data_IF_247858352841
#
_entry.id   IF_247858352841
#
_cell.length_a   1.000
_cell.length_b   1.000
_cell.length_c   1.000
_cell.angle_alpha   90.00
_cell.angle_beta   90.00
_cell.angle_gamma   90.00
#
_symmetry.space_group_name_H-M   'P 1'
#
loop_
_entity.id
_entity.type
_entity.pdbx_description
1 polymer ?
#
# COMPACT_ATOMS: atom_id res chain seq x y z
N UNK A 1 20.41 -48.87 -4.56
CA UNK A 1 19.43 -47.84 -4.85
C UNK A 1 20.00 -47.09 -3.46
N UNK A 2 20.19 -45.83 -3.31
CA UNK A 2 20.33 -45.30 -2.50
C UNK A 2 19.00 -45.05 -1.25
N UNK A 3 18.75 -45.15 -0.07
CA UNK A 3 17.44 -45.52 0.60
C UNK A 3 16.98 -44.09 0.55
N UNK A 4 15.44 -44.28 -0.10
CA UNK A 4 14.75 -43.62 -0.16
C UNK A 4 14.07 -42.30 0.52
N UNK A 5 15.11 -42.90 2.28
CA UNK A 5 15.03 -41.73 3.17
C UNK A 5 15.77 -40.60 3.22
N UNK A 6 17.16 -41.08 2.61
CA UNK A 6 17.99 -40.74 2.39
C UNK A 6 18.28 -39.14 1.52
N UNK A 7 17.60 -39.56 0.39
CA UNK A 7 17.13 -38.55 -0.49
C UNK A 7 15.95 -37.77 0.05
N UNK A 8 15.72 -38.04 0.85
CA UNK A 8 14.25 -37.46 1.37
C UNK A 8 15.13 -35.84 2.77
N UNK A 9 15.64 -36.94 3.46
CA UNK A 9 16.75 -36.22 4.23
C UNK A 9 17.45 -34.94 3.71
N UNK A 10 18.05 -35.09 2.72
CA UNK A 10 18.95 -33.94 1.63
C UNK A 10 18.03 -33.30 1.62
N UNK A 11 16.39 -33.51 1.01
CA UNK A 11 15.78 -32.68 0.32
C UNK A 11 15.28 -31.63 1.68
N UNK A 12 15.06 -32.28 2.74
CA UNK A 12 14.66 -31.34 3.63
C UNK A 12 15.90 -30.55 4.12
N UNK A 13 16.81 -31.06 4.46
CA UNK A 13 18.37 -30.12 4.55
C UNK A 13 18.66 -28.99 3.33
N UNK A 14 18.30 -29.36 2.55
CA UNK A 14 18.29 -28.66 1.25
C UNK A 14 17.06 -27.34 1.26
N UNK A 15 15.97 -27.75 1.58
CA UNK A 15 14.49 -26.56 1.77
C UNK A 15 15.30 -25.59 2.64
N UNK A 16 15.58 -26.20 4.08
CA UNK A 16 16.67 -25.15 5.14
C UNK A 16 17.03 -24.16 4.34
N UNK A 17 17.96 -24.48 3.38
CA UNK A 17 18.66 -23.08 2.92
C UNK A 17 18.19 -22.44 1.96
N UNK A 18 17.57 -23.04 1.43
CA UNK A 18 16.47 -22.50 -0.07
C UNK A 18 15.32 -21.49 0.83
N UNK A 19 15.07 -21.92 1.80
CA UNK A 19 14.11 -21.14 2.60
C UNK A 19 14.21 -19.24 2.91
N UNK A 20 15.38 -19.31 3.09
CA UNK A 20 15.82 -17.54 3.31
C UNK A 20 15.64 -17.23 2.05
N UNK A 21 16.16 -17.34 1.05
CA UNK A 21 16.30 -17.01 -0.32
C UNK A 21 15.12 -16.52 -0.77
N UNK A 22 13.51 -17.68 -1.06
CA UNK A 22 12.41 -17.47 -0.74
C UNK A 22 12.15 -16.19 -0.42
N UNK A 23 12.17 -16.18 1.22
CA UNK A 23 11.39 -15.31 1.77
C UNK A 23 12.29 -13.74 1.21
N UNK A 24 13.21 -13.71 1.18
CA UNK A 24 13.77 -12.56 0.41
C UNK A 24 13.21 -12.04 -1.23
N UNK A 25 13.27 -13.13 -1.60
CA UNK A 25 12.45 -13.18 -2.81
C UNK A 25 10.49 -12.50 -2.70
N UNK A 26 10.12 -13.34 -1.94
CA UNK A 26 8.77 -12.30 -1.44
C UNK A 26 9.02 -11.23 -1.07
N UNK A 27 10.02 -10.85 0.23
CA UNK A 27 9.95 -9.38 0.17
C UNK A 27 9.72 -8.27 -0.39
N UNK A 28 11.32 -8.76 -1.90
CA UNK A 28 11.78 -7.96 -3.12
C UNK A 28 10.60 -7.78 -3.84
N UNK A 29 9.55 -8.62 -3.74
CA UNK A 29 8.58 -8.70 -4.77
C UNK A 29 7.59 -7.38 -4.61
N UNK A 30 7.32 -7.90 -2.62
CA UNK A 30 6.39 -6.76 -2.26
C UNK A 30 6.86 -5.30 -2.31
N UNK A 31 8.65 -4.91 -1.90
CA UNK A 31 8.71 -3.63 -2.07
C UNK A 31 8.70 -3.53 -3.26
N UNK A 32 8.89 -3.81 -4.72
CA UNK A 32 8.98 -3.69 -5.91
C UNK A 32 7.70 -3.24 -6.28
N UNK A 33 6.74 -4.20 -6.00
CA UNK A 33 5.23 -4.17 -6.17
C UNK A 33 4.96 -2.32 -5.52
N UNK A 34 5.27 -2.04 -4.43
CA UNK A 34 4.77 -0.85 -4.09
C UNK A 34 5.85 0.28 -4.68
N UNK A 35 6.96 -0.15 -4.62
CA UNK A 35 7.79 1.01 -5.42
C UNK A 35 6.63 1.41 -6.81
N UNK A 36 6.63 0.14 -8.02
CA UNK A 36 6.21 0.36 -8.97
C UNK A 36 4.60 0.89 -8.88
N UNK A 37 3.87 1.03 -8.04
CA UNK A 37 2.70 1.56 -8.03
C UNK A 37 2.54 2.76 -8.08
N UNK A 38 3.49 3.48 -7.59
CA UNK A 38 3.40 5.06 -7.69
C UNK A 38 3.84 5.67 -8.64
N UNK A 39 3.22 5.41 -10.44
CA UNK A 39 3.49 5.84 -11.36
C UNK A 39 2.74 6.56 -11.49
N UNK A 40 2.99 8.15 -11.37
CA UNK A 40 1.95 9.11 -12.55
C UNK A 40 1.28 8.52 -13.21
N UNK A 41 -0.14 9.06 -12.59
CA UNK A 41 -1.37 9.08 -13.71
C UNK A 41 -1.25 9.96 -15.00
N UNK A 42 -1.77 10.09 -16.18
CA UNK A 42 -2.21 11.08 -16.83
C UNK A 42 -2.53 12.22 -16.22
N UNK A 43 -2.43 13.37 -16.27
CA UNK A 43 -2.80 14.61 -15.70
C UNK A 43 -4.49 14.46 -16.17
N UNK A 44 -5.32 14.68 -15.26
CA UNK A 44 -6.65 14.54 -15.14
C UNK A 44 -7.17 16.46 -15.49
N UNK A 45 -6.08 17.40 -14.24
CA UNK A 45 -6.01 18.46 -14.02
C UNK A 45 -4.95 19.06 -14.45
N UNK A 46 -3.75 20.57 -14.47
CA UNK A 46 -3.17 20.93 -14.30
C UNK A 46 -3.34 22.23 -13.55
N UNK A 47 -2.01 22.70 -12.98
CA UNK A 47 -2.23 23.96 -12.17
C UNK A 47 -1.17 24.81 -12.91
N UNK A 48 -1.83 25.82 -13.63
CA UNK A 48 -1.03 26.92 -14.10
C UNK A 48 -0.92 28.32 -13.66
N UNK A 49 0.42 28.66 -13.38
CA UNK A 49 0.90 29.85 -12.68
C UNK A 49 1.09 31.14 -14.04
N UNK A 50 0.24 32.16 -13.87
CA UNK A 50 0.10 33.14 -14.63
C UNK A 50 0.53 33.74 -14.94
N UNK A 51 1.98 34.57 -13.39
CA UNK A 51 2.90 35.13 -13.46
C UNK A 51 4.29 34.53 -14.38
N UNK A 52 4.43 32.73 -14.11
CA UNK A 52 5.72 32.57 -14.95
C UNK A 52 4.88 31.98 -16.29
N UNK A 53 4.03 31.20 -16.39
CA UNK A 53 3.34 30.72 -17.92
C UNK A 53 3.91 29.07 -17.66
N UNK A 54 4.44 28.85 -16.15
CA UNK A 54 4.73 27.37 -16.05
C UNK A 54 3.61 26.54 -15.50
N UNK A 55 3.34 25.65 -16.22
CA UNK A 55 2.19 24.45 -16.21
C UNK A 55 3.10 23.15 -15.50
N UNK A 56 2.37 23.03 -14.00
CA UNK A 56 2.32 22.06 -13.18
C UNK A 56 1.39 20.98 -12.88
N UNK A 57 1.79 19.67 -13.61
CA UNK A 57 0.67 18.71 -13.70
C UNK A 57 0.80 18.24 -12.60
N UNK A 58 -0.73 17.70 -12.56
CA UNK A 58 -1.24 16.70 -10.73
C UNK A 58 -1.47 15.45 -11.21
N UNK A 59 -0.21 14.94 -10.99
CA UNK A 59 -0.09 13.28 -11.05
C UNK A 59 -1.10 11.91 -10.11
N UNK A 60 -1.42 12.59 -8.91
CA UNK A 60 -1.61 11.82 -8.19
C UNK A 60 -2.91 11.87 -7.91
N UNK A 61 -3.27 10.98 -7.20
CA UNK A 61 -5.25 11.15 -6.27
C UNK A 61 -4.98 12.35 -4.89
N UNK A 62 -3.75 12.11 -4.66
CA UNK A 62 -3.18 13.15 -3.55
C UNK A 62 -2.23 13.75 -3.90
N UNK A 63 -2.23 15.69 -3.64
CA UNK A 63 -0.57 15.83 -4.39
C UNK A 63 -0.99 16.72 -3.37
N UNK A 64 0.77 17.06 -2.58
CA UNK A 64 1.01 18.01 -1.46
C UNK A 64 1.53 18.77 -2.93
N UNK A 65 1.28 20.19 -2.24
CA UNK A 65 1.40 21.81 -3.11
C UNK A 65 2.41 22.29 -1.88
N UNK A 66 3.60 22.67 -2.41
CA UNK A 66 4.37 23.54 -1.54
C UNK A 66 5.57 24.02 -2.00
N UNK A 67 6.48 24.85 -1.29
CA UNK A 67 8.06 25.41 -1.76
C UNK A 67 9.06 23.58 -1.82
N UNK A 68 8.91 23.28 -0.94
CA UNK A 68 9.71 21.74 -0.53
C UNK A 68 9.71 21.09 -2.12
N UNK A 69 11.28 20.71 -2.25
CA UNK A 69 11.28 19.84 -3.41
C UNK A 69 10.76 18.44 -3.34
N UNK A 70 10.52 17.94 -2.01
CA UNK A 70 9.64 16.77 -1.79
C UNK A 70 8.02 17.12 -1.93
N UNK A 71 7.62 17.99 -2.15
CA UNK A 71 6.31 18.33 -2.33
C UNK A 71 5.93 18.09 -3.71
N UNK A 72 5.15 17.34 -4.67
CA UNK A 72 4.66 16.71 -5.86
C UNK A 72 4.25 17.61 -6.74
N UNK A 73 3.87 18.89 -6.04
CA UNK A 73 3.42 19.92 -7.07
C UNK A 73 4.65 21.51 -5.89
N UNK A 74 5.50 21.58 -6.80
CA UNK A 74 6.58 21.96 -6.07
C UNK A 74 6.42 23.73 -6.58
N UNK A 75 6.50 24.73 -5.79
CA UNK A 75 5.86 25.96 -6.39
C UNK A 75 7.45 26.74 -5.39
N UNK A 76 8.25 27.53 -6.20
CA UNK A 76 9.42 28.36 -5.84
C UNK A 76 9.18 29.70 -5.75
N UNK A 77 7.96 29.92 -4.52
CA UNK A 77 7.40 31.47 -4.08
C UNK A 77 8.31 30.96 -2.41
N UNK A 78 9.15 31.75 -1.76
CA UNK A 78 9.62 32.24 -0.71
C UNK A 78 8.16 32.40 0.26
N UNK A 79 7.24 33.13 -0.08
CA UNK A 79 5.92 33.19 0.58
C UNK A 79 4.74 31.70 0.86
N UNK A 80 5.34 31.10 0.06
CA UNK A 80 4.75 29.78 0.05
C UNK A 80 5.71 28.89 1.04
N UNK A 81 4.53 28.08 2.10
CA UNK A 81 5.35 27.02 3.14
C UNK A 81 5.86 25.53 2.29
N UNK A 82 6.61 25.23 3.09
CA UNK A 82 6.85 23.93 2.95
C UNK A 82 5.85 23.00 2.09
N UNK A 83 5.07 22.76 3.14
CA UNK A 83 4.13 21.95 2.81
C UNK A 83 2.69 23.11 2.70
N UNK A 84 2.17 23.74 1.85
CA UNK A 84 1.44 24.73 1.97
C UNK A 84 -0.21 24.00 1.96
N UNK A 85 -0.56 23.24 1.25
CA UNK A 85 -2.02 22.58 0.73
C UNK A 85 -1.83 21.29 0.39
N UNK A 86 -2.81 20.70 0.47
CA UNK A 86 -3.00 19.26 -0.69
C UNK A 86 -4.24 19.10 -1.54
N UNK A 87 -4.23 18.76 -2.13
CA UNK A 87 -4.91 18.76 -3.55
C UNK A 87 -5.33 17.45 -3.82
N UNK A 88 -6.93 17.01 -3.55
CA UNK A 88 -7.50 15.72 -3.29
C UNK A 88 -8.42 15.47 -4.32
N UNK A 89 -8.16 14.11 -5.02
CA UNK A 89 -9.13 13.60 -6.08
C UNK A 89 -10.27 12.69 -4.87
N UNK A 90 -11.28 13.24 -5.29
CA UNK A 90 -12.71 12.23 -5.11
C UNK A 90 -13.29 12.13 -5.81
N UNK A 91 -14.62 10.79 -6.06
CA UNK A 91 -15.61 10.14 -6.77
C UNK A 91 -16.16 11.60 -7.00
N UNK A 92 -16.71 12.72 -6.77
CA UNK A 92 -17.59 13.56 -6.83
C UNK A 92 -16.56 14.85 -7.28
N UNK A 93 -15.12 14.67 -7.58
CA UNK A 93 -14.40 16.09 -8.06
C UNK A 93 -13.36 16.30 -7.27
N UNK A 94 -12.44 17.45 -7.18
CA UNK A 94 -11.15 17.67 -6.87
C UNK A 94 -11.32 18.92 -5.62
N UNK A 95 -10.47 18.79 -4.76
CA UNK A 95 -10.66 19.41 -3.04
C UNK A 95 -9.31 20.60 -3.01
N UNK A 96 -9.38 21.00 -2.48
CA UNK A 96 -8.01 21.84 -2.08
C UNK A 96 -8.06 21.59 -0.33
N UNK A 97 -7.45 21.43 0.73
CA UNK A 97 -7.36 21.76 1.64
C UNK A 97 -5.99 22.55 2.45
N UNK A 98 -6.35 23.04 3.17
CA UNK A 98 -4.84 23.56 3.79
C UNK A 98 -4.28 22.89 4.45
N UNK A 99 -3.23 22.72 4.73
CA UNK A 99 -2.27 21.97 5.86
C UNK A 99 -1.71 23.09 7.07
N UNK A 100 -2.10 23.91 7.15
CA UNK A 100 -1.77 25.23 8.01
C UNK A 100 -0.29 25.77 8.12
N UNK A 101 -0.68 26.12 6.83
CA UNK A 101 0.29 27.09 6.01
C UNK A 101 0.68 28.28 6.74
N UNK A 102 1.65 29.04 6.38
CA UNK A 102 1.73 30.42 7.38
C UNK A 102 1.06 31.56 6.85
N UNK A 103 0.44 31.55 5.54
CA UNK A 103 -0.48 32.69 4.70
C UNK A 103 -1.90 32.25 4.30
N UNK A 104 -2.17 30.93 4.84
CA UNK A 104 -3.41 30.02 4.48
C UNK A 104 -3.82 29.70 2.76
N UNK A 105 -4.82 29.11 2.46
CA UNK A 105 -5.20 28.69 0.63
C UNK A 105 -6.04 29.78 0.74
N UNK A 106 -6.44 29.82 -0.30
CA UNK A 106 -7.51 31.02 -0.64
C UNK A 106 -7.67 30.48 -2.34
N UNK A 107 -9.13 30.42 -2.22
CA UNK A 107 -9.98 29.43 -3.33
C UNK A 107 -10.72 30.77 -4.00
N UNK A 108 -10.24 31.29 -4.75
CA UNK A 108 -11.44 32.62 -5.82
C UNK A 108 -11.44 33.47 -4.81
N UNK A 109 -9.88 33.86 -4.48
CA UNK A 109 -10.36 34.68 -3.31
C UNK A 109 -10.57 35.03 -1.91
N UNK A 110 -11.39 33.40 -1.48
CA UNK A 110 -12.01 33.23 -0.05
C UNK A 110 -11.09 32.01 0.59
N UNK A 111 -10.85 32.28 1.39
CA UNK A 111 -9.86 31.82 2.38
C UNK A 111 -10.32 30.36 2.74
N UNK A 112 -10.34 29.31 2.60
CA UNK A 112 -10.19 27.95 2.51
C UNK A 112 -10.57 27.55 4.16
N UNK A 113 -11.68 27.18 4.58
CA UNK A 113 -11.86 26.61 5.92
C UNK A 113 -12.13 25.04 5.75
N UNK A 114 -11.45 24.36 6.44
CA UNK A 114 -11.22 22.61 6.13
C UNK A 114 -10.68 22.18 4.06
N UNK A 115 -11.86 21.59 3.13
CA UNK A 115 -11.72 21.08 2.47
C UNK A 115 -12.88 21.90 1.19
N UNK A 116 -12.44 22.65 0.57
CA UNK A 116 -12.88 23.53 -0.74
C UNK A 116 -13.04 22.95 -1.50
N UNK A 117 -14.20 22.64 -2.63
CA UNK A 117 -14.48 21.78 -3.88
C UNK A 117 -13.60 22.56 -4.89
N UNK A 118 -12.82 22.15 -6.31
CA UNK A 118 -11.72 22.50 -7.09
C UNK A 118 -12.80 22.47 -8.44
N UNK A 119 -13.08 23.66 -9.02
CA UNK A 119 -13.67 23.37 -10.03
C UNK A 119 -12.10 23.46 -11.70
N UNK A 120 -12.52 23.29 -12.78
CA UNK A 120 -11.69 24.17 -13.75
C UNK A 120 -11.78 25.23 -13.92
N UNK A 121 -10.87 25.50 -14.05
CA UNK A 121 -10.75 27.73 -14.27
C UNK A 121 -10.73 28.10 -12.59
N UNK A 122 -10.67 27.59 -11.97
CA UNK A 122 -10.86 28.14 -10.31
C UNK A 122 -9.54 28.87 -10.01
N UNK A 123 -9.13 29.39 -9.14
CA UNK A 123 -7.87 29.92 -8.81
C UNK A 123 -7.43 29.65 -7.40
N UNK A 124 -6.58 28.76 -7.36
CA UNK A 124 -6.02 28.44 -5.77
C UNK A 124 -4.61 29.32 -5.55
N UNK A 125 -4.59 30.52 -4.70
CA UNK A 125 -3.98 31.29 -4.03
C UNK A 125 -3.25 30.82 -2.91
N UNK A 126 -1.89 30.50 -2.69
CA UNK A 126 -1.13 30.03 -2.21
C UNK A 126 0.45 31.09 -1.72
N UNK A 127 0.16 31.75 -0.23
CA UNK A 127 1.41 33.00 -0.11
C UNK A 127 1.12 33.61 -1.03
N UNK A 128 1.84 34.14 -1.94
CA UNK A 128 1.94 35.60 -3.09
C UNK A 128 1.81 34.90 -4.35
N UNK A 129 1.51 33.36 -4.60
CA UNK A 129 1.77 32.77 -6.15
C UNK A 129 -0.27 32.31 -6.12
N UNK A 130 -0.83 32.61 -7.04
CA UNK A 130 -2.56 32.42 -7.52
C UNK A 130 -1.90 31.10 -8.74
N UNK A 131 -2.49 30.55 -8.56
CA UNK A 131 -2.22 28.55 -9.29
C UNK A 131 -3.67 28.50 -10.19
N UNK A 132 -3.86 28.49 -11.30
CA UNK A 132 -5.20 28.12 -12.17
C UNK A 132 -5.34 26.90 -12.49
N UNK A 133 -6.53 26.54 -12.09
CA UNK A 133 -6.95 25.27 -12.25
C UNK A 133 -7.49 24.51 -13.75
N UNK A 134 -6.43 23.76 -14.86
CA UNK A 134 -6.23 23.68 -16.10
C UNK A 134 -7.28 22.31 -16.69
N UNK A 135 -7.70 21.86 -17.07
CA UNK A 135 -7.96 20.49 -17.96
C UNK A 135 -6.44 19.94 -18.06
N UNK A 136 -6.19 19.06 -17.45
CA UNK A 136 -4.96 18.03 -17.89
C UNK A 136 -4.92 18.17 -19.39
N UNK A 137 -3.52 18.81 -20.25
CA UNK A 137 -3.28 18.38 -21.47
C UNK A 137 -2.37 16.99 -21.28
N UNK A 138 -2.44 16.80 -22.94
CA UNK A 138 -1.51 15.22 -22.96
C UNK A 138 -0.05 15.68 -23.21
N UNK A 139 1.01 15.64 -21.82
CA UNK A 139 2.21 16.08 -21.43
C UNK A 139 2.92 15.57 -22.80
N UNK A 140 3.08 15.72 -23.95
CA UNK A 140 4.43 15.44 -25.16
C UNK A 140 5.82 15.56 -23.82
N UNK A 141 5.82 16.53 -23.43
CA UNK A 141 7.28 16.60 -22.25
C UNK A 141 7.37 15.20 -21.72
N UNK A 142 9.06 14.56 -21.86
CA UNK A 142 9.38 13.86 -21.12
C UNK A 142 9.56 14.61 -19.60
N UNK A 143 8.45 14.06 -18.26
CA UNK A 143 8.33 14.77 -17.12
C UNK A 143 9.88 14.22 -16.62
N UNK A 144 10.55 15.57 -16.41
CA UNK A 144 11.76 15.56 -16.02
C UNK A 144 11.99 14.79 -14.46
N UNK A 145 12.21 13.86 -14.34
CA UNK A 145 11.79 12.79 -13.56
C UNK A 145 13.09 13.15 -12.11
N UNK A 146 12.07 13.63 -10.85
CA UNK A 146 13.08 13.69 -10.05
C UNK A 146 13.49 12.67 -10.04
N UNK A 147 15.01 12.61 -9.56
CA UNK A 147 15.73 11.19 -9.18
C UNK A 147 15.34 10.26 -9.08
N UNK A 148 14.07 10.52 -8.04
CA UNK A 148 13.05 9.18 -7.23
C UNK A 148 12.64 8.62 -8.14
N UNK A 149 12.22 8.83 -9.92
CA UNK A 149 11.12 8.41 -10.67
C UNK A 149 12.12 7.78 -11.73
N UNK A 150 13.35 8.23 -11.66
CA UNK A 150 14.25 8.15 -12.48
C UNK A 150 14.57 6.14 -12.83
N UNK A 151 14.44 5.48 -11.88
CA UNK A 151 14.16 3.82 -12.19
C UNK A 151 13.16 3.01 -11.79
N UNK A 152 12.01 3.75 -12.47
CA UNK A 152 10.41 3.13 -12.56
C UNK A 152 10.45 2.27 -13.71
N UNK A 153 10.99 0.84 -13.43
CA UNK A 153 10.97 -0.32 -14.31
C UNK A 153 9.31 -0.37 -15.01
N UNK A 154 9.67 0.03 -16.50
CA UNK A 154 8.72 -0.38 -17.40
C UNK A 154 7.85 -1.78 -17.11
N UNK A 155 8.30 -2.61 -16.74
CA UNK A 155 7.46 -4.04 -15.99
C UNK A 155 6.26 -4.10 -15.27
N UNK A 156 5.61 -4.66 -16.06
CA UNK A 156 3.93 -4.61 -14.77
C UNK A 156 4.42 -5.46 -13.43
N UNK A 157 3.92 -4.75 -12.58
CA UNK A 157 3.86 -5.14 -10.88
C UNK A 157 3.37 -6.57 -10.92
N UNK A 158 3.50 -7.69 -10.73
CA UNK A 158 3.25 -8.80 -9.86
C UNK A 158 1.60 -8.60 -9.57
N UNK A 159 0.75 -9.45 -10.06
CA UNK A 159 -0.45 -9.41 -10.02
C UNK A 159 -1.03 -9.83 -8.44
N UNK A 160 -1.76 -9.29 -7.72
CA UNK A 160 -1.72 -10.20 -6.01
C UNK A 160 -1.81 -11.33 -5.73
N UNK A 161 -2.74 -11.60 -6.57
CA UNK A 161 -3.13 -13.37 -6.36
C UNK A 161 -1.91 -14.20 -6.69
N UNK A 162 -0.82 -13.73 -7.36
CA UNK A 162 0.48 -14.61 -7.47
C UNK A 162 1.33 -14.15 -6.30
N UNK A 163 1.13 -13.00 -5.80
CA UNK A 163 2.10 -12.62 -4.76
C UNK A 163 1.44 -13.59 -3.51
N UNK A 164 0.37 -13.80 -3.67
CA UNK A 164 -0.71 -14.46 -2.19
C UNK A 164 0.00 -16.26 -2.48
N UNK A 165 -0.26 -16.53 -3.83
CA UNK A 165 0.13 -17.85 -4.02
C UNK A 165 1.58 -17.99 -3.99
N UNK A 166 2.72 -17.51 -4.15
CA UNK A 166 3.76 -17.29 -3.76
C UNK A 166 4.24 -17.47 -1.78
N UNK A 167 3.26 -16.75 -1.62
CA UNK A 167 3.14 -17.24 0.06
C UNK A 167 2.52 -18.18 0.43
N UNK A 168 1.60 -18.36 0.03
CA UNK A 168 0.76 -19.56 0.46
C UNK A 168 1.87 -21.00 0.16
N UNK A 169 2.93 -21.09 -1.13
CA UNK A 169 3.74 -22.12 -1.41
C UNK A 169 4.67 -21.62 -0.16
N UNK A 170 5.39 -20.56 0.10
CA UNK A 170 6.00 -20.40 1.22
C UNK A 170 5.88 -21.47 2.50
N UNK A 171 4.76 -20.95 2.93
CA UNK A 171 3.84 -21.28 4.42
C UNK A 171 3.77 -22.91 4.35
N UNK A 172 3.22 -23.38 2.74
CA UNK A 172 3.21 -25.14 2.86
C UNK A 172 4.76 -25.62 3.00
N UNK A 173 5.84 -25.05 2.42
CA UNK A 173 7.12 -25.44 2.89
C UNK A 173 7.58 -25.55 3.88
N UNK A 174 7.00 -24.68 4.79
CA UNK A 174 7.68 -24.11 6.17
C UNK A 174 6.30 -25.69 7.30
N UNK A 175 5.10 -25.81 6.49
CA UNK A 175 4.44 -27.08 7.38
C UNK A 175 5.23 -28.23 7.03
N UNK A 176 5.57 -28.42 5.48
CA UNK A 176 6.58 -30.03 5.50
C UNK A 176 7.51 -29.94 6.25
N UNK A 177 8.82 -28.67 6.59
CA UNK A 177 9.56 -29.04 7.71
C UNK A 177 9.20 -29.30 9.19
N UNK A 178 7.97 -28.68 9.36
CA UNK A 178 7.41 -28.52 10.38
C UNK A 178 7.43 -30.25 10.69
N UNK A 179 6.48 -31.04 9.85
CA UNK A 179 5.89 -32.50 10.18
C UNK A 179 7.21 -33.64 9.49
N UNK A 180 8.29 -33.26 9.08
CA UNK A 180 9.69 -33.94 9.21
C UNK A 180 10.65 -33.68 10.34
N UNK A 181 10.17 -32.95 11.31
CA UNK A 181 11.10 -32.48 12.18
C UNK A 181 10.60 -33.13 13.65
N UNK A 182 9.19 -33.58 13.59
CA UNK A 182 8.48 -34.06 14.75
C UNK A 182 9.03 -35.74 15.11
N UNK A 183 9.62 -35.72 16.00
CA UNK A 183 9.73 -37.05 16.23
C UNK A 183 9.21 -38.06 16.80
N UNK A 184 8.34 -38.53 15.78
CA UNK A 184 7.12 -39.25 15.38
C UNK A 184 5.38 -38.74 16.46
N UNK A 185 5.35 -37.64 17.26
CA UNK A 185 4.15 -37.36 17.51
C UNK A 185 3.10 -36.31 17.02
N UNK A 186 1.95 -36.69 15.96
CA UNK A 186 1.38 -35.86 15.75
C UNK A 186 2.06 -35.03 14.54
N UNK A 187 1.95 -35.81 13.56
CA UNK A 187 2.41 -35.44 12.09
C UNK A 187 1.41 -34.64 11.36
N UNK A 188 -0.06 -34.58 11.93
CA UNK A 188 -1.09 -33.54 11.22
C UNK A 188 -1.19 -32.47 11.59
N UNK A 189 -0.92 -32.16 13.27
CA UNK A 189 -1.32 -31.02 13.23
C UNK A 189 -0.49 -29.39 12.56
N UNK A 190 1.03 -29.85 12.05
CA UNK A 190 1.15 -28.59 11.00
C UNK A 190 0.62 -28.78 10.05
N UNK A 191 -0.20 -29.99 9.31
CA UNK A 191 -1.26 -29.62 7.83
C UNK A 191 -2.08 -29.12 8.38
N UNK A 192 -2.94 -29.12 9.43
CA UNK A 192 -3.96 -29.05 9.73
C UNK A 192 -4.19 -27.66 10.43
N UNK A 193 -2.87 -26.71 10.84
CA UNK A 193 -2.63 -25.19 11.27
C UNK A 193 -2.40 -24.81 9.21
N UNK A 194 -2.02 -25.43 8.87
CA UNK A 194 -1.34 -25.10 7.39
C UNK A 194 -2.79 -24.53 6.94
N UNK A 195 -3.58 -25.60 6.30
CA UNK A 195 -4.92 -25.57 6.28
C UNK A 195 -5.79 -23.95 6.57
N UNK A 196 -5.74 -24.01 8.26
CA UNK A 196 -6.49 -23.21 8.64
C UNK A 196 -5.32 -21.57 8.23
N UNK A 197 -4.30 -21.60 8.42
CA UNK A 197 -3.89 -20.32 7.59
C UNK A 197 -4.17 -20.31 6.48
N UNK A 198 -4.18 -20.99 5.56
CA UNK A 198 -4.46 -20.93 3.95
C UNK A 198 -6.18 -20.13 3.97
N UNK A 199 -6.60 -20.83 4.99
CA UNK A 199 -8.43 -20.71 4.63
C UNK A 199 -8.24 -18.87 5.19
N UNK A 200 -7.69 -18.61 6.16
CA UNK A 200 -7.35 -16.58 6.37
C UNK A 200 -7.05 -16.29 5.26
N UNK A 201 -5.44 -16.25 4.88
CA UNK A 201 -5.07 -15.79 4.20
C UNK A 201 -6.21 -15.10 3.22
N UNK A 202 -6.39 -16.19 2.12
CA UNK A 202 -7.31 -16.42 0.96
C UNK A 202 -8.51 -15.59 1.35
N UNK A 203 -9.32 -16.26 2.66
CA UNK A 203 -10.90 -15.44 3.01
C UNK A 203 -10.10 -13.77 2.84
N UNK A 204 -9.44 -13.48 4.21
CA UNK A 204 -8.77 -12.22 3.91
C UNK A 204 -8.81 -11.80 2.51
N UNK A 205 -8.10 -11.99 1.68
CA UNK A 205 -7.45 -11.71 0.05
C UNK A 205 -9.06 -11.40 -0.41
N UNK A 206 -9.83 -12.43 -0.49
CA UNK A 206 -11.26 -12.53 -1.30
C UNK A 206 -11.78 -11.40 -0.30
N UNK A 207 -12.05 -11.25 0.65
CA UNK A 207 -12.99 -10.13 0.79
C UNK A 207 -12.22 -9.07 1.26
N UNK A 208 -10.78 -8.62 1.22
CA UNK A 208 -10.24 -7.18 0.56
C UNK A 208 -11.13 -7.17 -1.33
N UNK A 209 -10.42 -8.26 -1.85
CA UNK A 209 -10.97 -8.07 -2.99
C UNK A 209 -12.00 -7.30 -3.76
N UNK A 210 -13.59 -8.40 -3.11
CA UNK A 210 -14.85 -8.43 -3.77
C UNK A 210 -15.58 -7.24 -2.33
N UNK A 211 -15.55 -7.41 -1.53
CA UNK A 211 -16.04 -6.09 -0.57
C UNK A 211 -15.34 -4.83 -0.51
N UNK A 212 -14.07 -4.79 -0.10
CA UNK A 212 -13.65 -3.81 0.14
C UNK A 212 -13.01 -3.22 -1.55
N UNK A 213 -12.90 -3.67 -2.35
CA UNK A 213 -12.43 -3.42 -3.52
C UNK A 213 -11.23 -2.42 -3.77
N UNK A 214 -10.59 -3.50 -3.20
CA UNK A 214 -9.19 -2.71 -2.85
C UNK A 214 -7.92 -3.44 -4.30
N UNK A 215 -7.94 -3.27 -4.45
CA UNK A 215 -6.48 -2.77 -6.26
C UNK A 215 -5.23 -3.05 -5.72
N UNK A 216 -4.88 -2.57 -4.37
CA UNK A 216 -3.19 -2.78 -4.04
C UNK A 216 -3.20 -3.32 -2.49
N UNK A 217 -2.38 -4.53 -2.40
CA UNK A 217 -3.07 -5.34 -1.94
C UNK A 217 -1.45 -5.85 -1.08
N UNK A 218 -0.29 -5.54 -1.33
CA UNK A 218 1.01 -5.78 -1.27
C UNK A 218 1.59 -5.41 0.39
N UNK A 219 0.98 -4.25 1.35
CA UNK A 219 1.33 -4.46 2.46
C UNK A 219 0.76 -5.37 3.13
N UNK A 220 -0.53 -5.95 2.96
CA UNK A 220 -1.20 -6.50 3.41
C UNK A 220 -0.97 -8.34 3.59
N UNK A 221 0.23 -8.56 2.24
CA UNK A 221 0.48 -9.56 1.82
C UNK A 221 1.65 -9.63 2.53
N UNK A 222 2.57 -8.68 2.68
CA UNK A 222 3.54 -8.71 3.97
C UNK A 222 3.22 -9.17 5.20
N UNK A 223 2.64 -8.81 5.76
CA UNK A 223 1.44 -8.65 6.68
C UNK A 223 1.36 -10.29 7.28
N UNK A 224 0.34 -10.49 6.25
CA UNK A 224 0.48 -12.16 6.16
C UNK A 224 1.49 -13.02 6.05
N UNK A 225 2.47 -12.92 5.19
CA UNK A 225 3.58 -13.66 4.97
C UNK A 225 4.44 -13.39 6.40
N UNK A 226 4.58 -12.45 7.15
CA UNK A 226 5.01 -12.16 7.92
C UNK A 226 4.15 -12.91 9.53
N UNK A 227 3.10 -12.62 9.24
CA UNK A 227 2.35 -13.52 10.14
C UNK A 227 1.99 -15.23 10.19
N UNK A 228 2.45 -15.68 8.92
CA UNK A 228 1.95 -16.95 8.49
C UNK A 228 3.55 -17.42 9.04
N UNK A 229 5.15 -16.74 9.15
CA UNK A 229 5.54 -17.60 10.01
C UNK A 229 5.86 -17.58 10.94
N UNK A 230 5.25 -16.29 11.63
CA UNK A 230 5.16 -16.29 13.68
C UNK A 230 4.21 -17.76 13.30
N UNK A 231 3.29 -18.40 13.00
CA UNK A 231 2.52 -19.07 13.25
C UNK A 231 3.12 -20.24 12.96
N UNK A 232 3.54 -20.96 12.07
CA UNK A 232 4.13 -22.11 11.51
C UNK A 232 5.57 -22.02 12.42
N UNK A 233 5.86 -21.35 12.80
CA UNK A 233 7.14 -21.75 13.98
C UNK A 233 6.78 -21.90 15.17
N UNK A 234 5.59 -21.44 15.73
CA UNK A 234 5.28 -21.84 16.69
C UNK A 234 4.44 -23.10 17.08
N UNK A 235 4.19 -23.85 16.01
CA UNK A 235 3.61 -25.25 16.14
C UNK A 235 4.93 -25.97 16.93
N UNK A 236 5.97 -25.79 16.91
CA UNK A 236 7.32 -26.57 16.88
C UNK A 236 7.47 -26.43 18.76
N UNK A 237 7.01 -24.88 19.22
CA UNK A 237 6.82 -24.98 20.39
C UNK A 237 6.09 -25.07 21.61
N UNK A 238 4.44 -25.06 21.00
CA UNK A 238 3.01 -25.35 21.35
C UNK A 238 2.35 -25.30 20.12
N UNK A 239 1.43 -26.28 20.35
CA UNK A 239 0.23 -26.11 19.42
C UNK A 239 -0.94 -25.34 19.76
N UNK A 240 -0.93 -25.38 20.95
CA UNK A 240 -2.35 -24.14 21.34
C UNK A 240 -1.67 -22.98 21.38
N UNK A 241 -0.27 -22.46 21.55
CA UNK A 241 0.03 -21.26 21.06
C UNK A 241 -0.11 -21.31 19.21
N UNK A 242 -0.16 -21.46 18.31
CA UNK A 242 -0.20 -21.15 17.54
C UNK A 242 -1.56 -21.08 17.04
N UNK A 243 -2.32 -22.38 17.54
CA UNK A 243 -3.65 -21.30 17.00
C UNK A 243 -4.21 -20.14 17.74
N UNK A 244 -3.88 -20.26 18.92
CA UNK A 244 -4.25 -18.71 19.86
C UNK A 244 -3.57 -17.95 18.68
N UNK A 245 -2.00 -17.48 18.19
CA UNK A 245 -1.71 -16.48 16.71
C UNK A 245 -2.54 -16.92 16.06
N UNK A 246 -2.53 -17.72 15.53
CA UNK A 246 -3.46 -17.51 13.86
C UNK A 246 -4.86 -16.90 14.59
N UNK A 247 -5.81 -17.72 15.67
CA UNK A 247 -7.44 -16.89 15.77
C UNK A 247 -6.92 -15.57 15.58
N UNK A 248 -6.02 -15.15 16.63
CA UNK A 248 -5.61 -13.49 17.02
C UNK A 248 -5.21 -12.80 15.73
N UNK A 249 -4.54 -12.98 14.91
CA UNK A 249 -4.46 -12.51 13.74
C UNK A 249 -5.70 -12.34 12.95
N UNK A 250 -6.55 -13.59 12.87
CA UNK A 250 -7.89 -13.35 12.12
C UNK A 250 -8.82 -12.65 12.57
N UNK A 251 -8.67 -12.30 14.26
CA UNK A 251 -9.67 -11.01 14.95
C UNK A 251 -8.94 -9.66 14.01
N UNK A 252 -7.64 -9.98 14.37
CA UNK A 252 -6.95 -8.18 13.32
C UNK A 252 -7.09 -7.89 12.34
N UNK A 253 -6.92 -8.74 11.52
CA UNK A 253 -7.63 -8.80 9.84
C UNK A 253 -8.88 -8.26 10.10
N UNK A 254 -10.13 -8.60 10.58
CA UNK A 254 -11.26 -8.71 10.47
C UNK A 254 -11.32 -6.93 10.86
N UNK A 255 -10.60 -6.90 12.01
CA UNK A 255 -10.51 -4.69 12.52
C UNK A 255 -10.10 -4.37 11.97
N UNK A 256 -9.14 -4.45 10.95
CA UNK A 256 -8.39 -4.15 10.05
C UNK A 256 -9.66 -3.59 8.65
N UNK A 257 -9.98 -4.74 8.51
CA UNK A 257 -11.38 -4.30 7.55
C UNK A 257 -12.60 -3.55 7.81
N UNK A 258 -12.80 -3.31 9.27
CA UNK A 258 -13.74 -2.81 9.44
C UNK A 258 -13.24 -1.42 9.29
N UNK A 259 -12.39 -0.86 10.47
CA UNK A 259 -11.18 0.33 10.04
C UNK A 259 -11.33 0.63 8.75
N UNK A 260 -10.85 -0.16 7.42
CA UNK A 260 -11.09 0.67 6.29
C UNK A 260 -12.28 0.85 5.53
N UNK A 261 -13.01 0.42 6.44
CA UNK A 261 -14.59 0.65 5.55
C UNK A 261 -15.03 1.75 6.35
N UNK A 262 -14.57 2.27 7.69
CA UNK A 262 -14.77 2.87 8.31
C UNK A 262 -14.41 4.55 7.91
N UNK A 263 -12.90 4.36 7.78
CA UNK A 263 -12.29 5.46 7.15
C UNK A 263 -12.79 5.90 5.28
N UNK A 264 -13.30 5.00 4.64
CA UNK A 264 -13.79 5.36 3.71
C UNK A 264 -14.84 6.15 3.56
N UNK A 265 -15.39 6.34 4.74
CA UNK A 265 -17.09 7.38 4.65
C UNK A 265 -16.43 8.11 5.76
N UNK A 266 -16.79 9.59 6.08
CA UNK A 266 -15.70 10.38 7.22
C UNK A 266 -17.20 10.35 7.89
N UNK A 267 -18.50 10.71 6.96
CA UNK A 267 -19.52 11.26 7.92
C UNK A 267 -20.08 9.79 8.85
N UNK A 268 -20.13 9.03 8.43
CA UNK A 268 -19.94 7.86 10.03
C UNK A 268 -18.83 7.96 10.86
N UNK A 269 -17.68 8.80 10.66
CA UNK A 269 -16.49 8.29 11.60
C UNK A 269 -17.27 9.79 12.54
N UNK A 270 -17.32 11.13 11.89
CA UNK A 270 -17.96 11.85 12.64
C UNK A 270 -19.32 11.59 13.46
N UNK A 271 -20.39 10.61 13.21
CA UNK A 271 -21.39 10.92 13.71
C UNK A 271 -20.67 9.30 14.89
N UNK A 272 -20.07 8.80 15.43
CA UNK A 272 -19.36 8.54 16.16
C UNK A 272 -18.75 9.24 17.63
N UNK A 273 -18.10 10.33 16.60
CA UNK A 273 -17.65 11.44 17.74
C UNK A 273 -18.72 11.55 18.85
N UNK A 274 -18.76 10.64 20.01
CA UNK A 274 -19.78 10.56 21.20
C UNK A 274 -19.20 12.41 22.32
N UNK A 275 -20.58 12.53 22.45
CA UNK A 275 -20.50 13.75 22.99
C UNK A 275 -19.54 14.09 24.14
#
# INVERSE_FOLDING_TARGET
MPDLSIIFDMGVVALRFLMPVYAIIIVYQCFAAMRRRRRPETPLISLLNPATGEILPVLFWENSIGRSKSSDVTVDDPTVSRNHCVLLRRKDGWYVSDTDSKSGTMLNGKRTRGRAKVLIDDTITIGGTSLIVKRGEEFQQPLQSSWFFSKVSDKPAMKSWKLMLLITFFHFFMCVQAMFWNDGTNTMAPLVLFGALAAVEWGFFFISYFVIRRVNFELESLALFLTGIGVMMLIRQSERSAYVQLVAAAIGMIFFCVIIKLIEDPDKVNKLRLP
#
